data_IF_758720954649
#
_entry.id   IF_758720954649
#
_cell.length_a   1.000
_cell.length_b   1.000
_cell.length_c   1.000
_cell.angle_alpha   90.00
_cell.angle_beta   90.00
_cell.angle_gamma   90.00
#
_symmetry.space_group_name_H-M   'P 1'
#
loop_
_entity.id
_entity.type
_entity.pdbx_description
1 polymer ?
#
# COMPACT_ATOMS: atom_id res chain seq x y z
N UNK A 1 -15.28 0.23 -28.13
CA UNK A 1 -14.02 0.88 -27.85
C UNK A 1 -14.14 2.55 -27.52
N UNK A 2 -13.49 2.42 -26.10
CA UNK A 2 -14.10 3.72 -24.97
C UNK A 2 -12.41 4.38 -24.71
N UNK A 3 -11.90 4.68 -25.49
CA UNK A 3 -10.70 5.97 -25.20
C UNK A 3 -11.04 7.01 -25.83
N UNK A 4 -11.39 7.68 -24.40
CA UNK A 4 -11.44 9.43 -24.97
C UNK A 4 -9.88 10.15 -24.34
N UNK A 5 -9.18 10.17 -24.78
CA UNK A 5 -8.17 11.60 -24.34
C UNK A 5 -9.20 12.82 -24.12
N UNK A 6 -9.51 13.24 -23.23
CA UNK A 6 -10.43 14.64 -22.46
C UNK A 6 -8.92 15.17 -21.46
N UNK A 7 -8.29 16.04 -22.53
CA UNK A 7 -7.62 17.32 -21.86
C UNK A 7 -8.60 18.14 -21.62
N UNK A 8 -8.99 17.91 -20.46
CA UNK A 8 -9.98 19.18 -19.94
C UNK A 8 -9.56 19.67 -18.24
N UNK A 9 -9.02 20.68 -18.37
CA UNK A 9 -8.48 21.48 -17.24
C UNK A 9 -9.65 21.61 -16.47
N UNK A 10 -8.83 20.78 -15.66
CA UNK A 10 -9.98 20.85 -14.28
C UNK A 10 -9.86 22.21 -13.43
N UNK A 11 -11.48 22.64 -13.72
CA UNK A 11 -11.20 24.14 -12.96
C UNK A 11 -11.10 24.24 -11.46
N UNK A 12 -10.36 25.32 -11.31
CA UNK A 12 -9.76 25.61 -9.88
C UNK A 12 -11.11 25.80 -8.81
N UNK A 13 -11.96 25.13 -8.31
CA UNK A 13 -12.42 25.69 -7.52
C UNK A 13 -13.14 24.77 -6.37
N UNK A 14 -12.19 24.71 -5.34
CA UNK A 14 -12.41 24.38 -4.05
C UNK A 14 -11.05 24.15 -3.44
N UNK A 15 -10.03 24.51 -3.64
CA UNK A 15 -8.81 24.33 -2.52
C UNK A 15 -9.57 24.72 -1.09
N UNK A 16 -10.34 23.50 -0.35
CA UNK A 16 -9.81 23.41 0.94
C UNK A 16 -8.60 23.82 1.71
N UNK A 17 -8.23 24.52 1.88
CA UNK A 17 -7.61 24.94 3.11
C UNK A 17 -6.55 23.93 3.62
N UNK A 18 -5.19 23.99 3.49
CA UNK A 18 -4.26 23.76 4.82
C UNK A 18 -3.83 22.07 5.08
N UNK A 19 -4.13 20.88 4.09
CA UNK A 19 -3.80 19.39 4.15
C UNK A 19 -2.27 19.27 3.62
N UNK A 20 -1.52 18.85 4.80
CA UNK A 20 -0.25 17.82 4.38
C UNK A 20 -0.91 17.03 3.23
N UNK A 21 0.10 17.12 2.33
CA UNK A 21 0.01 16.11 1.23
C UNK A 21 -0.21 14.63 1.78
N UNK A 22 -0.48 13.47 0.84
CA UNK A 22 -0.59 12.43 0.83
C UNK A 22 0.75 11.91 1.07
N UNK A 23 0.64 10.38 1.15
CA UNK A 23 2.45 9.45 1.42
C UNK A 23 2.68 9.67 0.43
N UNK A 24 2.21 9.47 -1.34
CA UNK A 24 3.18 9.83 -2.22
C UNK A 24 3.47 11.27 -2.82
N UNK A 25 2.32 12.23 -2.45
CA UNK A 25 3.20 13.72 -2.42
C UNK A 25 4.02 14.32 -1.39
N UNK A 26 4.33 13.46 -0.65
CA UNK A 26 5.35 14.35 0.73
C UNK A 26 7.06 12.95 0.60
N UNK A 27 6.77 12.04 -0.41
CA UNK A 27 7.48 11.43 -0.85
C UNK A 27 8.66 11.33 -1.90
N UNK A 28 10.05 11.62 -2.24
CA UNK A 28 10.47 11.73 -3.48
C UNK A 28 10.96 10.37 -3.77
N UNK A 29 10.65 9.86 -4.97
CA UNK A 29 10.86 8.78 -5.48
C UNK A 29 12.58 8.14 -5.87
N UNK A 30 13.12 7.20 -5.75
CA UNK A 30 14.04 7.20 -5.68
C UNK A 30 15.54 7.59 -6.27
N UNK A 31 14.99 7.88 -7.68
CA UNK A 31 15.39 8.50 -8.33
C UNK A 31 14.38 9.44 -9.50
N UNK A 32 15.09 10.35 -10.87
CA UNK A 32 14.21 11.47 -11.30
C UNK A 32 13.28 10.53 -12.29
N UNK A 33 13.92 8.90 -12.74
CA UNK A 33 12.81 8.12 -13.46
C UNK A 33 12.04 7.20 -12.38
N UNK A 34 12.18 7.17 -11.20
CA UNK A 34 11.41 6.08 -10.50
C UNK A 34 9.94 6.35 -10.42
N UNK A 35 9.47 5.20 -10.78
CA UNK A 35 7.41 5.23 -11.14
C UNK A 35 7.16 5.14 -9.36
N UNK A 36 8.23 4.57 -8.74
CA UNK A 36 7.63 4.11 -6.77
C UNK A 36 8.64 5.11 -5.93
N UNK A 37 7.83 4.73 -4.62
CA UNK A 37 8.39 5.23 -3.24
C UNK A 37 8.40 4.07 -2.69
N UNK A 38 9.71 4.11 -1.84
CA UNK A 38 10.06 2.92 -1.10
C UNK A 38 9.36 2.54 0.43
N UNK A 39 8.87 2.06 1.11
CA UNK A 39 8.13 1.63 2.06
C UNK A 39 9.04 1.37 3.51
N UNK A 40 9.30 2.31 4.59
CA UNK A 40 10.17 1.33 5.63
C UNK A 40 9.11 0.70 6.50
N UNK A 41 9.51 -0.38 7.37
CA UNK A 41 7.95 -0.77 8.25
C UNK A 41 8.86 0.42 10.02
N UNK A 42 7.87 0.09 10.69
CA UNK A 42 7.76 1.16 11.79
C UNK A 42 7.37 0.50 12.68
N UNK A 43 8.20 -0.87 12.80
CA UNK A 43 8.94 -2.03 13.98
C UNK A 43 9.59 -2.69 13.69
N UNK A 44 10.14 -3.15 14.33
CA UNK A 44 11.30 -4.05 14.06
C UNK A 44 10.25 -5.67 14.30
N UNK A 45 10.55 -6.65 13.66
CA UNK A 45 10.03 -7.74 13.31
C UNK A 45 10.98 -9.10 13.21
N UNK A 46 10.54 -9.96 13.92
CA UNK A 46 11.10 -11.19 13.71
C UNK A 46 10.05 -12.24 13.12
N UNK A 47 10.47 -12.90 11.97
CA UNK A 47 9.97 -13.96 11.45
C UNK A 47 10.13 -15.04 11.67
N UNK A 48 10.08 -15.90 12.66
CA UNK A 48 10.09 -17.04 13.24
C UNK A 48 10.03 -18.31 12.23
N UNK A 49 8.81 -18.24 11.85
CA UNK A 49 8.20 -19.31 10.83
C UNK A 49 7.71 -18.70 9.36
N UNK A 50 7.27 -19.85 8.77
CA UNK A 50 6.89 -19.35 7.58
C UNK A 50 5.10 -18.49 7.11
N UNK A 51 4.53 -18.36 8.35
CA UNK A 51 3.60 -17.44 8.70
C UNK A 51 3.76 -16.28 7.95
N UNK A 52 2.75 -15.87 7.19
CA UNK A 52 2.30 -14.13 6.27
C UNK A 52 2.13 -13.04 7.86
N UNK A 53 2.62 -12.48 7.81
CA UNK A 53 2.44 -11.48 8.80
C UNK A 53 2.04 -10.26 8.41
N UNK A 54 1.32 -9.27 9.07
CA UNK A 54 0.99 -8.01 8.72
C UNK A 54 1.92 -6.90 9.31
N UNK A 55 3.07 -6.37 8.79
CA UNK A 55 4.24 -5.74 9.31
C UNK A 55 3.23 -3.96 8.84
N UNK A 56 3.62 -3.64 10.29
CA UNK A 56 3.19 -1.84 10.25
C UNK A 56 4.12 -1.33 9.50
N UNK A 57 3.42 -0.03 8.37
CA UNK A 57 4.53 1.19 7.99
C UNK A 57 4.43 1.94 8.74
N UNK A 58 3.13 2.54 9.48
CA UNK A 58 3.04 3.61 10.15
C UNK A 58 2.79 4.46 9.64
N UNK A 59 1.97 4.25 7.79
CA UNK A 59 1.61 5.47 7.23
C UNK A 59 -0.16 5.09 7.37
N UNK A 60 -0.42 6.03 7.63
CA UNK A 60 -1.95 6.41 7.85
C UNK A 60 -2.56 7.28 6.99
N UNK A 61 -3.64 6.99 6.26
CA UNK A 61 -4.38 8.13 5.39
C UNK A 61 -4.17 8.10 3.79
N UNK A 62 -4.88 8.70 2.88
CA UNK A 62 -4.75 8.70 1.89
C UNK A 62 -3.20 8.72 0.98
N UNK A 63 -3.35 8.14 0.31
CA UNK A 63 -1.93 7.77 -0.48
C UNK A 63 -1.61 9.02 -1.20
N UNK A 64 -2.66 9.71 -1.90
CA UNK A 64 -2.62 11.08 -2.53
C UNK A 64 -3.29 11.95 -2.63
N UNK A 65 -3.60 13.24 -2.36
CA UNK A 65 -4.44 14.44 -2.71
C UNK A 65 -5.33 14.13 -4.29
N UNK A 66 -4.89 13.33 -5.11
CA UNK A 66 -4.89 13.27 -6.49
C UNK A 66 -5.40 12.03 -6.52
N UNK A 67 -6.53 11.30 -7.11
CA UNK A 67 -7.36 10.25 -7.63
C UNK A 67 -6.35 8.87 -7.91
N UNK A 68 -5.29 8.63 -6.85
CA UNK A 68 -4.56 7.49 -7.40
C UNK A 68 -4.61 6.23 -6.45
N UNK A 69 -4.67 5.02 -6.69
CA UNK A 69 -4.69 3.72 -5.98
C UNK A 69 -3.13 3.59 -6.15
N UNK A 70 -2.72 2.42 -5.10
CA UNK A 70 -1.11 2.07 -5.67
C UNK A 70 -0.87 0.31 -5.40
N UNK A 71 -0.04 -0.21 -6.14
CA UNK A 71 0.15 -1.20 -6.38
C UNK A 71 1.95 -1.55 -5.19
N UNK A 72 1.18 -2.23 -3.87
CA UNK A 72 2.10 -2.51 -3.19
C UNK A 72 3.06 -3.47 -3.53
N UNK A 73 4.75 -4.02 -3.93
CA UNK A 73 5.31 -4.67 -4.49
C UNK A 73 6.31 -5.04 -3.30
N UNK A 74 6.84 -5.95 -2.82
CA UNK A 74 8.08 -6.42 -2.56
C UNK A 74 9.18 -5.36 -2.81
N UNK A 75 10.34 -5.37 -2.32
CA UNK A 75 12.01 -4.50 -3.07
C UNK A 75 12.69 -5.99 -3.80
N UNK A 76 13.14 -6.16 -4.94
CA UNK A 76 14.24 -7.32 -5.36
C UNK A 76 15.17 -7.41 -4.03
N UNK A 77 15.83 -6.47 -3.38
CA UNK A 77 16.75 -6.33 -2.23
C UNK A 77 16.57 -7.50 -1.33
N UNK A 78 15.32 -7.24 -1.11
CA UNK A 78 14.84 -7.79 0.27
C UNK A 78 14.27 -9.46 -0.04
N UNK A 79 13.81 -9.53 -1.27
CA UNK A 79 13.31 -10.89 -2.03
C UNK A 79 14.62 -11.72 -2.10
N UNK A 80 16.23 -11.60 -2.62
CA UNK A 80 16.94 -12.23 -2.25
C UNK A 80 17.68 -12.40 -0.75
N UNK A 81 17.09 -11.38 0.35
CA UNK A 81 17.72 -11.86 1.47
C UNK A 81 16.18 -13.25 1.98
N UNK A 82 15.94 -13.67 1.35
CA UNK A 82 14.45 -14.99 2.19
C UNK A 82 13.16 -13.73 2.39
N UNK A 83 13.23 -12.40 2.57
CA UNK A 83 11.55 -12.09 2.67
C UNK A 83 10.76 -12.02 1.33
N UNK A 84 9.82 -12.53 1.35
CA UNK A 84 8.84 -12.49 0.33
C UNK A 84 7.60 -11.07 0.75
N UNK A 85 7.38 -10.46 -0.13
CA UNK A 85 6.21 -9.49 0.27
C UNK A 85 5.31 -9.76 -0.93
N UNK A 86 3.79 -10.22 -0.21
CA UNK A 86 2.94 -10.89 -1.44
C UNK A 86 2.31 -9.36 -1.62
N UNK A 87 1.97 -9.29 -3.21
CA UNK A 87 1.41 -8.30 -3.55
C UNK A 87 0.24 -7.66 -3.16
N UNK A 88 -0.20 -6.34 -2.99
CA UNK A 88 -1.47 -5.70 -2.79
C UNK A 88 -2.04 -4.36 -3.15
N UNK A 89 -3.62 -4.11 -4.03
CA UNK A 89 -3.81 -3.09 -4.51
C UNK A 89 -4.11 -2.07 -3.11
N UNK A 90 -3.78 -0.90 -2.80
CA UNK A 90 -4.17 0.36 -2.03
C UNK A 90 -4.80 0.36 -2.44
N UNK A 91 -6.36 0.89 -2.57
CA UNK A 91 -7.31 1.51 -2.71
C UNK A 91 -7.69 3.09 -2.58
N UNK A 92 -8.13 3.80 -3.68
CA UNK A 92 -7.66 5.78 -3.69
C UNK A 92 -8.21 6.12 -2.18
N UNK A 93 -9.49 5.45 -1.58
CA UNK A 93 -10.61 5.98 -0.34
C UNK A 93 -9.54 5.22 0.81
N UNK A 94 -8.66 4.48 0.80
CA UNK A 94 -7.97 3.46 1.76
C UNK A 94 -7.58 4.78 2.92
N UNK A 95 -8.64 4.37 3.62
CA UNK A 95 -7.72 5.66 4.88
C UNK A 95 -7.55 4.55 6.36
N UNK A 96 -6.81 3.34 6.17
CA UNK A 96 -6.19 2.51 7.09
C UNK A 96 -4.81 2.88 6.92
N UNK A 97 -4.45 2.06 7.77
CA UNK A 97 -2.69 2.00 8.27
C UNK A 97 -2.72 1.22 6.71
N UNK A 98 -1.34 1.62 5.76
CA UNK A 98 -0.25 0.97 5.15
C UNK A 98 0.14 -0.01 5.72
N UNK A 99 -0.11 -1.55 5.58
CA UNK A 99 0.49 -2.51 6.25
C UNK A 99 1.35 -3.70 5.33
N UNK A 100 2.76 -4.54 5.25
CA UNK A 100 2.92 -5.07 4.09
C UNK A 100 3.06 -6.60 4.53
N UNK A 101 2.14 -7.01 4.16
CA UNK A 101 1.86 -8.89 4.00
C UNK A 101 3.80 -9.43 3.57
N UNK A 102 4.28 -10.24 4.93
CA UNK A 102 5.59 -10.76 4.13
C UNK A 102 4.93 -12.07 5.15
N UNK A 103 6.09 -12.83 4.12
CA UNK A 103 6.54 -14.39 5.03
C UNK A 103 8.09 -14.55 4.62
N UNK A 104 8.74 -15.12 5.29
CA UNK A 104 10.00 -15.36 5.32
C UNK A 104 10.41 -16.95 4.47
N UNK A 105 10.72 -17.12 3.24
CA UNK A 105 11.45 -18.34 3.21
C UNK A 105 12.35 -19.24 3.87
N UNK A 106 13.63 -18.96 4.14
CA UNK A 106 14.24 -19.37 5.63
C UNK A 106 14.20 -18.95 7.03
N UNK A 107 13.13 -19.15 7.46
CA UNK A 107 13.14 -18.50 9.27
C UNK A 107 14.40 -19.11 10.26
N UNK A 108 14.90 -18.36 10.94
CA UNK A 108 14.25 -16.72 10.97
C UNK A 108 14.49 -16.00 10.46
N UNK A 109 13.80 -14.81 10.13
CA UNK A 109 14.26 -13.55 9.19
C UNK A 109 13.80 -12.39 10.32
N UNK A 110 15.00 -11.97 11.24
CA UNK A 110 14.99 -10.71 11.63
C UNK A 110 15.00 -9.34 10.70
N UNK A 111 14.35 -8.30 10.65
CA UNK A 111 14.04 -7.26 10.25
C UNK A 111 13.96 -5.60 11.01
N UNK A 112 15.23 -5.12 11.12
CA UNK A 112 14.82 -3.90 11.54
C UNK A 112 14.12 -2.81 10.97
N UNK A 113 13.67 -2.00 12.46
CA UNK A 113 12.68 -1.16 12.31
C UNK A 113 13.53 0.42 10.99
N UNK A 114 12.32 0.71 10.28
CA UNK A 114 12.96 1.44 9.33
C UNK A 114 13.67 1.08 8.54
N UNK A 115 13.72 -0.24 8.30
CA UNK A 115 13.91 -0.65 7.05
C UNK A 115 13.02 -1.04 5.80
N UNK A 116 13.09 -0.82 4.74
CA UNK A 116 12.65 -0.36 3.34
C UNK A 116 12.56 -2.12 2.63
N UNK A 117 11.22 -2.34 2.71
CA UNK A 117 10.96 -3.63 2.83
C UNK A 117 10.11 -3.75 1.62
N UNK A 118 9.13 -2.68 0.79
CA UNK A 118 8.28 -2.77 -0.27
C UNK A 118 8.10 -1.37 -0.75
N UNK A 119 7.55 -1.25 -1.91
CA UNK A 119 7.58 -0.09 -2.41
C UNK A 119 5.68 0.06 -3.35
N UNK A 120 5.71 1.32 -3.13
CA UNK A 120 4.38 1.61 -4.19
C UNK A 120 4.76 2.46 -5.29
N UNK A 121 3.68 1.77 -6.20
CA UNK A 121 3.88 1.91 -7.46
C UNK A 121 2.16 3.02 -8.10
N UNK A 122 2.21 4.08 -7.89
CA UNK A 122 1.01 4.92 -8.01
C UNK A 122 0.06 3.86 -9.71
N UNK A 123 -1.23 4.18 -9.38
CA UNK A 123 -1.76 3.20 -10.21
C UNK A 123 -2.72 4.64 -10.36
N UNK A 124 -3.51 4.65 -11.70
CA UNK A 124 -4.91 5.54 -11.93
C UNK A 124 -5.69 4.31 -11.86
N UNK A 125 -6.74 4.94 -11.11
CA UNK A 125 -7.96 4.07 -10.80
C UNK A 125 -8.14 3.56 -12.40
N UNK A 126 -9.07 2.52 -12.18
CA UNK A 126 -10.12 2.11 -13.53
C UNK A 126 -11.08 2.42 -13.26
N UNK A 127 -12.36 3.61 -13.70
CA UNK A 127 -13.42 4.39 -13.23
C UNK A 127 -14.53 3.70 -14.18
N UNK A 128 -15.00 2.21 -14.38
CA UNK A 128 -16.04 1.98 -14.95
C UNK A 128 -17.47 3.34 -15.30
N UNK A 129 -18.09 3.71 -15.99
CA UNK A 129 -19.20 4.71 -16.05
C UNK A 129 -19.78 4.29 -14.62
N UNK A 130 -19.87 5.35 -14.10
CA UNK A 130 -21.47 6.05 -12.77
C UNK A 130 -21.95 4.63 -12.38
N UNK A 131 -21.62 4.66 -11.16
CA UNK A 131 -23.12 3.32 -10.02
C UNK A 131 -22.03 3.04 -8.69
N UNK A 132 -22.62 3.88 -7.79
CA UNK A 132 -22.44 3.72 -6.43
C UNK A 132 -20.48 4.04 -6.35
N UNK A 133 -20.15 4.91 -5.36
CA UNK A 133 -19.24 5.12 -4.57
C UNK A 133 -19.91 4.86 -3.13
N UNK A 134 -19.48 3.49 -3.05
CA UNK A 134 -19.61 2.78 -1.22
C UNK A 134 -18.07 2.89 -0.61
N UNK A 135 -17.99 3.83 0.90
CA UNK A 135 -17.32 3.88 1.32
C UNK A 135 -16.91 2.70 1.98
N UNK A 136 -15.29 2.14 1.91
CA UNK A 136 -14.77 1.18 1.98
C UNK A 136 -14.49 1.41 3.87
N UNK A 137 -15.42 0.13 4.41
CA UNK A 137 -14.89 0.09 5.78
C UNK A 137 -14.05 -1.47 5.76
N UNK A 138 -13.18 -1.15 6.08
CA UNK A 138 -11.83 -2.13 6.20
C UNK A 138 -10.62 -2.94 5.10
N UNK A 139 -10.04 -3.66 5.35
CA UNK A 139 -8.85 -4.08 4.24
C UNK A 139 -8.40 -5.79 3.88
N UNK A 140 -8.20 -5.92 3.46
CA UNK A 140 -7.29 -7.29 3.93
C UNK A 140 -8.26 -8.71 3.69
N UNK A 141 -8.74 -8.48 3.25
CA UNK A 141 -10.38 -9.76 3.11
C UNK A 141 -11.42 -9.63 4.19
N UNK A 142 -11.74 -7.82 4.05
CA UNK A 142 -13.04 -8.14 4.92
C UNK A 142 -14.37 -8.54 4.57
N UNK A 143 -14.37 -8.54 2.99
CA UNK A 143 -15.03 -9.62 2.50
C UNK A 143 -15.09 -11.01 1.91
N UNK A 144 -13.96 -12.02 2.49
CA UNK A 144 -13.59 -13.08 2.00
C UNK A 144 -14.07 -13.98 2.78
N UNK A 145 -14.13 -15.04 2.47
CA UNK A 145 -14.71 -16.43 3.41
C UNK A 145 -14.15 -17.31 3.33
N UNK A 146 -12.76 -16.70 3.23
CA UNK A 146 -11.78 -17.66 3.70
C UNK A 146 -10.62 -17.99 5.22
N UNK A 147 -11.57 -19.23 5.84
CA UNK A 147 -11.02 -19.23 6.90
C UNK A 147 -9.53 -20.00 7.12
N UNK A 148 -8.80 -19.07 7.87
CA UNK A 148 -7.29 -19.70 8.14
C UNK A 148 -7.28 -19.33 9.56
N UNK A 149 -6.50 -20.42 10.34
CA UNK A 149 -6.37 -20.53 11.60
C UNK A 149 -4.89 -19.86 12.17
N UNK A 150 -4.51 -18.89 11.41
CA UNK A 150 -3.29 -18.10 10.95
C UNK A 150 -3.76 -16.52 11.17
N UNK A 151 -5.02 -16.39 10.51
CA UNK A 151 -5.51 -14.79 10.26
C UNK A 151 -5.81 -13.99 11.00
N UNK A 152 -5.98 -14.61 12.54
CA UNK A 152 -6.97 -13.33 13.71
C UNK A 152 -5.61 -13.38 14.53
N UNK A 153 -4.35 -14.34 14.11
CA UNK A 153 -3.21 -14.16 15.89
C UNK A 153 -2.23 -13.32 15.43
N UNK A 154 -2.12 -12.54 14.23
CA UNK A 154 -0.67 -11.65 13.71
C UNK A 154 -1.24 -10.46 12.95
N UNK A 155 -2.37 -9.99 13.03
CA UNK A 155 -3.41 -8.89 12.25
C UNK A 155 -3.86 -7.63 13.26
N UNK A 156 -3.40 -7.58 14.52
CA UNK A 156 -3.68 -6.50 15.46
C UNK A 156 -4.49 -5.50 15.17
N UNK A 157 -5.68 -6.15 14.99
CA UNK A 157 -7.11 -4.97 14.89
C UNK A 157 -7.54 -4.92 16.17
#
# INVERSE_FOLDING_TARGET
>A
KCWRESNELISPSKQLMGGRGGFLDNNAPASRGSLRVDLAIAVSVTLSDKSVVAIPTGIQGLLSNTPLGGLLLGRSSVGLKGLIVIPGIIDIDHVGEIRVMAYTFNPPLFIPKGTKIAQLVALRNYQPCAGAQVNREGGFGSTDHVVSPWYGRNIGL
#
